data_IF_077635542465
#
_entry.id   IF_077635542465
#
_cell.length_a   1.000
_cell.length_b   1.000
_cell.length_c   1.000
_cell.angle_alpha   90.00
_cell.angle_beta   90.00
_cell.angle_gamma   90.00
#
_symmetry.space_group_name_H-M   'P 1'
#
loop_
_entity.id
_entity.type
_entity.pdbx_description
1 polymer ?
#
# COMPACT_ATOMS: atom_id res chain seq x y z
N UNK A 1 6.85 -0.01 10.55
CA UNK A 1 5.62 0.90 10.52
C UNK A 1 4.50 -0.74 10.44
N UNK A 2 3.35 -0.54 11.11
CA UNK A 2 2.48 -1.51 11.40
C UNK A 2 1.37 -1.35 10.32
N UNK A 3 1.10 -2.31 9.13
CA UNK A 3 -0.14 -2.22 8.43
C UNK A 3 -0.95 -3.60 8.43
N UNK A 4 -2.43 -2.90 7.96
CA UNK A 4 -3.50 -4.43 8.07
C UNK A 4 -3.56 -4.33 6.44
N UNK A 5 -3.48 -6.19 6.15
CA UNK A 5 -4.11 -5.94 4.83
C UNK A 5 -5.61 -7.23 5.22
N UNK A 6 -6.58 -6.95 4.05
CA UNK A 6 -7.65 -8.09 3.88
C UNK A 6 -6.80 -9.20 2.90
N UNK A 7 -7.12 -10.83 3.71
CA UNK A 7 -7.39 -11.88 2.51
C UNK A 7 -8.54 -12.64 2.89
N UNK A 8 -8.48 -12.41 1.50
CA UNK A 8 -9.86 -13.00 1.21
C UNK A 8 -11.50 -11.69 1.42
N UNK A 9 -12.41 -13.07 2.15
CA UNK A 9 -13.80 -12.02 2.46
C UNK A 9 -14.16 -11.75 3.84
N UNK A 10 -13.10 -12.33 4.66
CA UNK A 10 -13.51 -11.83 6.06
C UNK A 10 -11.86 -11.80 6.96
N UNK A 11 -11.23 -12.21 6.83
CA UNK A 11 -9.89 -12.16 7.48
C UNK A 11 -9.05 -11.07 7.15
N UNK A 12 -8.58 -10.50 8.72
CA UNK A 12 -7.63 -8.94 8.68
C UNK A 12 -6.62 -9.52 9.29
N UNK A 13 -5.62 -8.84 8.56
CA UNK A 13 -4.34 -9.36 9.20
C UNK A 13 -3.35 -7.94 9.69
N UNK A 14 -3.05 -7.99 10.45
CA UNK A 14 -2.16 -6.80 11.37
C UNK A 14 -0.44 -7.75 11.19
N UNK A 15 0.18 -6.38 10.91
CA UNK A 15 2.09 -6.89 10.73
C UNK A 15 2.72 -5.77 10.05
N UNK A 16 4.30 -6.49 10.18
CA UNK A 16 4.68 -5.04 9.97
C UNK A 16 5.12 -5.31 8.05
N UNK A 17 4.86 -4.01 7.74
CA UNK A 17 4.95 -3.91 6.48
C UNK A 17 6.34 -4.23 5.87
N UNK A 18 6.22 -4.95 4.56
CA UNK A 18 7.02 -5.81 4.27
C UNK A 18 7.39 -4.44 2.82
N UNK A 19 6.27 -4.50 1.91
CA UNK A 19 6.05 -4.13 0.77
C UNK A 19 4.90 -3.15 -0.12
N UNK A 20 5.03 -2.69 -0.58
CA UNK A 20 3.33 -2.21 -1.25
C UNK A 20 4.03 -2.39 -2.54
N UNK A 21 2.60 -2.86 -3.21
CA UNK A 21 2.93 -3.34 -4.85
C UNK A 21 2.13 -1.89 -5.78
N UNK A 22 2.38 -1.95 -6.77
CA UNK A 22 1.58 -0.94 -7.72
C UNK A 22 0.43 -0.95 -7.74
N UNK A 23 -0.08 -2.08 -7.66
CA UNK A 23 -1.72 -2.91 -8.01
C UNK A 23 -2.35 -2.37 -6.58
N UNK A 24 -2.26 -2.00 -5.58
CA UNK A 24 -2.36 -1.34 -4.55
C UNK A 24 -2.84 -2.58 -3.10
N UNK A 25 -2.30 -3.61 -3.87
CA UNK A 25 -1.83 -4.60 -2.56
C UNK A 25 -0.40 -4.33 -1.65
N UNK A 26 -0.28 -4.72 -0.88
CA UNK A 26 0.28 -4.69 0.31
C UNK A 26 0.96 -5.99 1.05
N UNK A 27 2.26 -6.14 1.29
CA UNK A 27 3.17 -7.69 1.72
C UNK A 27 3.04 -7.49 3.75
N UNK A 28 2.44 -7.30 4.57
CA UNK A 28 2.64 -7.65 5.32
C UNK A 28 3.65 -9.11 6.21
N UNK A 29 4.17 -9.00 7.18
CA UNK A 29 5.29 -9.83 7.73
C UNK A 29 4.55 -10.00 8.80
N UNK A 30 4.41 -11.23 9.71
CA UNK A 30 3.44 -11.72 10.98
C UNK A 30 4.24 -12.87 11.34
N UNK A 31 5.21 -12.44 12.73
CA UNK A 31 6.01 -13.35 12.65
C UNK A 31 7.29 -13.79 11.29
N UNK A 32 6.75 -15.06 11.44
CA UNK A 32 7.93 -15.58 10.11
C UNK A 32 6.90 -15.70 9.03
N UNK A 33 5.93 -15.47 8.84
CA UNK A 33 4.91 -15.52 7.18
C UNK A 33 5.10 -14.13 7.23
N UNK A 34 5.11 -14.20 5.79
CA UNK A 34 4.39 -12.94 4.81
C UNK A 34 3.56 -12.98 3.90
N UNK A 35 2.06 -12.55 4.35
CA UNK A 35 0.60 -12.47 4.02
C UNK A 35 0.79 -11.13 3.14
N UNK A 36 0.07 -11.02 1.78
CA UNK A 36 0.17 -9.95 0.56
C UNK A 36 -1.92 -10.04 0.66
N UNK A 37 -2.05 -9.38 0.23
CA UNK A 37 -3.55 -8.82 0.36
C UNK A 37 -3.76 -7.02 0.28
N UNK A 38 -5.23 -6.47 0.10
CA UNK A 38 -5.21 -5.36 -0.01
C UNK A 38 -5.62 -4.87 1.28
N UNK A 39 -4.86 -3.60 0.75
CA UNK A 39 -4.95 -2.59 2.34
C UNK A 39 -6.05 -2.31 3.19
N UNK A 40 -6.24 -2.16 3.88
CA UNK A 40 -7.65 -1.82 5.05
C UNK A 40 -7.80 -0.28 4.37
N UNK A 41 -7.53 0.29 4.59
CA UNK A 41 -7.18 1.63 4.42
C UNK A 41 -6.55 2.22 3.07
N UNK A 42 -6.83 1.63 2.28
CA UNK A 42 -5.83 2.02 0.62
C UNK A 42 -7.01 3.23 -0.16
N UNK A 43 -7.39 3.96 1.21
CA UNK A 43 -8.13 5.41 0.70
C UNK A 43 -7.06 6.37 0.75
N UNK A 44 -6.12 6.68 1.07
CA UNK A 44 -5.21 7.56 1.45
C UNK A 44 -4.23 7.29 1.65
N UNK A 45 -3.41 6.40 1.74
CA UNK A 45 -2.16 5.97 2.64
C UNK A 45 -0.93 5.81 1.05
N UNK A 46 -1.87 4.61 0.14
CA UNK A 46 -1.33 3.46 -0.77
C UNK A 46 -1.11 4.57 -2.14
N UNK A 47 -1.46 5.87 -2.24
CA UNK A 47 -1.01 7.23 -3.37
C UNK A 47 0.17 8.07 -3.02
N UNK A 48 0.10 7.79 -1.79
CA UNK A 48 0.52 9.07 -1.08
C UNK A 48 2.51 8.61 -0.86
N UNK A 49 3.18 7.42 -1.32
CA UNK A 49 4.43 6.63 -1.69
C UNK A 49 4.42 5.99 -2.72
N UNK A 50 4.10 6.29 -3.25
CA UNK A 50 4.81 6.26 -4.99
C UNK A 50 5.84 6.80 -4.63
N UNK A 51 7.36 6.45 -4.78
CA UNK A 51 8.84 7.07 -5.43
C UNK A 51 8.51 7.95 -6.01
N UNK A 52 8.42 9.23 -5.98
CA UNK A 52 8.90 10.31 -6.92
C UNK A 52 8.78 10.25 -8.11
N UNK A 53 7.23 10.31 -8.91
CA UNK A 53 7.03 10.51 -9.82
C UNK A 53 6.43 12.60 -9.66
N UNK A 54 7.22 13.42 -9.51
CA UNK A 54 6.85 14.64 -9.76
C UNK A 54 7.05 14.80 -11.17
N UNK A 55 5.54 14.25 -11.74
CA UNK A 55 5.61 15.07 -12.93
C UNK A 55 5.65 16.50 -12.93
N UNK A 56 6.34 17.74 -13.68
CA UNK A 56 6.35 18.91 -13.49
C UNK A 56 5.11 19.21 -14.66
N UNK A 57 4.00 20.12 -13.52
CA UNK A 57 2.63 20.18 -14.34
C UNK A 57 3.49 21.20 -15.22
N UNK A 58 3.41 20.94 -16.61
CA UNK A 58 3.46 22.20 -17.38
C UNK A 58 2.18 23.17 -17.32
N UNK A 59 2.68 24.43 -16.78
CA UNK A 59 1.95 25.49 -16.71
C UNK A 59 1.91 25.71 -18.35
N UNK A 60 1.00 25.94 -19.44
CA UNK A 60 0.46 26.31 -20.26
C UNK A 60 0.08 27.65 -20.15
N UNK A 61 0.91 28.69 -20.43
CA UNK A 61 0.78 30.27 -20.20
C UNK A 61 -0.23 30.37 -21.99
N UNK A 62 -0.82 31.18 -21.62
CA UNK A 62 -1.74 31.92 -23.15
C UNK A 62 -0.73 32.02 -24.03
#
# INVERSE_FOLDING_TARGET
MLGTIVIGSCVSVQGEIVRYHRDGRMSVRVGNLTFTGRAVNAGEESAARAPAVVTPRRVSVA
#
